data_IF_638146796816
#
_entry.id   IF_638146796816
#
_cell.length_a   1.000
_cell.length_b   1.000
_cell.length_c   1.000
_cell.angle_alpha   90.00
_cell.angle_beta   90.00
_cell.angle_gamma   90.00
#
_symmetry.space_group_name_H-M   'P 1'
#
loop_
_entity.id
_entity.type
_entity.pdbx_description
1 polymer ?
#
# COMPACT_ATOMS: atom_id res chain seq x y z
N UNK A 1 17.85 -58.28 -31.44
CA UNK A 1 17.94 -59.21 -30.44
C UNK A 1 17.44 -58.83 -29.55
N UNK A 2 15.69 -58.74 -29.77
CA UNK A 2 14.41 -58.97 -28.49
C UNK A 2 15.46 -58.79 -27.31
N UNK A 3 14.10 -58.01 -26.56
CA UNK A 3 12.84 -58.90 -26.03
C UNK A 3 12.00 -57.41 -24.95
N UNK A 4 11.16 -57.73 -25.08
CA UNK A 4 9.76 -56.73 -24.06
C UNK A 4 9.29 -57.94 -23.38
N UNK A 5 8.22 -57.37 -22.64
CA UNK A 5 8.38 -57.50 -21.40
C UNK A 5 7.44 -58.73 -20.78
N UNK A 6 6.83 -58.32 -19.20
CA UNK A 6 5.77 -58.40 -19.08
C UNK A 6 4.91 -57.79 -18.77
N UNK A 7 3.91 -57.38 -18.68
CA UNK A 7 2.32 -56.92 -17.62
C UNK A 7 1.87 -58.40 -16.63
N UNK A 8 1.97 -57.39 -15.63
CA UNK A 8 0.63 -58.25 -14.63
C UNK A 8 -0.22 -57.47 -13.90
N UNK A 9 -1.63 -57.65 -14.27
CA UNK A 9 -2.54 -56.76 -13.77
C UNK A 9 -3.06 -57.76 -12.18
N UNK A 10 -4.59 -57.20 -11.64
CA UNK A 10 -5.27 -57.36 -10.78
C UNK A 10 -5.17 -57.57 -9.61
N UNK A 11 -5.64 -57.16 -8.50
CA UNK A 11 -6.93 -57.18 -8.05
C UNK A 11 -7.61 -56.25 -7.48
N UNK A 12 -8.11 -55.93 -7.28
CA UNK A 12 -9.41 -55.16 -7.09
C UNK A 12 -9.90 -55.48 -5.05
N UNK A 13 -10.49 -54.93 -4.27
CA UNK A 13 -10.88 -55.12 -3.33
C UNK A 13 -11.76 -54.11 -2.39
N UNK A 14 -12.79 -53.64 -2.78
CA UNK A 14 -13.39 -52.41 -1.90
C UNK A 14 -13.89 -52.73 -0.16
N UNK A 15 -13.82 -51.64 -0.37
CA UNK A 15 -14.60 -51.92 1.21
C UNK A 15 -15.21 -50.29 0.98
N UNK A 16 -16.59 -50.62 1.51
CA UNK A 16 -17.69 -49.79 2.09
C UNK A 16 -17.68 -49.31 3.55
N UNK A 17 -17.47 -48.02 3.62
CA UNK A 17 -18.01 -47.21 4.69
C UNK A 17 -19.26 -46.22 4.88
N UNK A 18 -20.25 -46.23 5.41
CA UNK A 18 -21.18 -45.64 5.81
C UNK A 18 -20.76 -44.67 6.82
N UNK A 19 -21.16 -43.29 6.87
CA UNK A 19 -20.46 -42.82 7.98
C UNK A 19 -21.40 -41.28 8.11
N UNK A 20 -22.76 -41.11 7.61
CA UNK A 20 -23.78 -40.53 8.62
C UNK A 20 -23.37 -38.87 8.64
N UNK A 21 -24.70 -38.43 7.83
CA UNK A 21 -24.62 -36.83 7.65
C UNK A 21 -25.07 -36.33 8.98
N UNK A 22 -24.84 -35.19 9.89
CA UNK A 22 -25.68 -34.74 10.84
C UNK A 22 -25.43 -33.10 10.32
N UNK A 23 -27.02 -32.94 9.54
CA UNK A 23 -27.91 -31.38 9.48
C UNK A 23 -27.77 -31.12 10.80
N UNK A 24 -27.41 -30.04 11.13
CA UNK A 24 -27.85 -28.84 12.18
C UNK A 24 -28.64 -27.64 11.52
N UNK A 25 -29.57 -27.39 11.94
CA UNK A 25 -30.90 -26.51 11.43
C UNK A 25 -30.21 -25.41 11.74
N UNK A 26 -30.50 -24.25 10.52
CA UNK A 26 -30.37 -22.80 11.31
C UNK A 26 -31.56 -22.39 11.36
N UNK A 27 -31.29 -21.90 12.59
CA UNK A 27 -32.85 -21.00 13.42
C UNK A 27 -32.44 -19.68 13.02
N UNK A 28 -33.63 -18.83 12.17
CA UNK A 28 -33.54 -17.80 11.86
C UNK A 28 -34.97 -16.72 12.99
N UNK A 29 -34.34 -16.09 13.73
CA UNK A 29 -35.45 -15.36 14.38
C UNK A 29 -35.38 -13.84 13.99
N UNK A 30 -36.21 -13.39 13.82
CA UNK A 30 -36.56 -11.92 13.73
C UNK A 30 -37.43 -11.40 14.36
N UNK A 31 -36.73 -9.76 14.22
CA UNK A 31 -37.12 -8.68 14.68
C UNK A 31 -38.33 -8.30 15.85
N UNK A 32 -38.44 -7.87 16.94
CA UNK A 32 -39.51 -7.41 17.54
C UNK A 32 -39.41 -6.27 18.58
N UNK A 33 -40.34 -4.70 18.00
CA UNK A 33 -40.18 -4.08 18.44
C UNK A 33 -40.87 -3.99 20.12
N UNK A 34 -40.09 -2.20 20.76
CA UNK A 34 -41.22 -1.50 21.47
C UNK A 34 -41.59 -2.09 22.75
N UNK A 35 -41.47 -1.56 23.98
CA UNK A 35 -42.42 -0.79 24.68
C UNK A 35 -41.53 -0.52 25.79
N UNK A 36 -42.04 1.02 26.47
CA UNK A 36 -41.43 2.18 27.30
C UNK A 36 -42.10 1.18 28.69
N UNK A 37 -41.90 1.37 29.88
CA UNK A 37 -42.37 0.94 30.58
C UNK A 37 -41.67 1.95 31.73
N UNK A 38 -42.62 3.21 32.42
CA UNK A 38 -41.85 4.14 33.80
C UNK A 38 -42.12 3.00 34.58
N UNK A 39 -41.33 3.16 35.99
CA UNK A 39 -41.22 2.66 37.23
C UNK A 39 -40.38 3.63 38.09
N UNK A 40 -41.17 4.16 38.70
CA UNK A 40 -41.53 5.50 39.74
C UNK A 40 -40.91 5.05 40.85
N UNK A 41 -39.97 5.89 41.33
CA UNK A 41 -39.73 6.04 42.54
C UNK A 41 -40.55 6.29 43.66
N UNK A 42 -39.86 5.56 44.87
CA UNK A 42 -40.74 5.59 46.37
C UNK A 42 -39.29 6.22 47.48
N UNK A 43 -39.30 7.26 47.74
CA UNK A 43 -39.22 7.83 48.70
C UNK A 43 -40.49 7.03 49.90
N UNK A 44 -39.59 7.35 51.37
CA UNK A 44 -40.01 6.67 52.52
C UNK A 44 -40.43 7.91 52.99
N UNK A 45 -41.24 8.03 53.98
CA UNK A 45 -41.68 8.86 54.86
C UNK A 45 -40.89 9.08 55.69
N UNK A 46 -41.19 10.76 56.23
CA UNK A 46 -40.35 11.65 56.94
C UNK A 46 -41.35 11.41 58.44
N UNK A 47 -40.91 11.03 59.56
CA UNK A 47 -41.87 10.44 60.98
C UNK A 47 -41.43 11.88 62.21
N UNK A 48 -42.41 12.38 61.46
CA UNK A 48 -42.58 13.96 62.67
C UNK A 48 -43.31 13.16 64.07
N UNK A 49 -42.36 13.72 64.70
CA UNK A 49 -42.46 13.77 66.53
C UNK A 49 -42.61 14.82 67.16
N UNK A 50 -43.68 14.97 67.88
CA UNK A 50 -44.16 16.55 68.57
C UNK A 50 -43.46 17.05 69.59
N UNK A 51 -43.01 18.62 69.75
CA UNK A 51 -42.14 18.60 71.26
C UNK A 51 -43.09 19.00 72.53
N UNK A 52 -41.61 18.15 73.41
CA UNK A 52 -42.43 18.65 74.82
C UNK A 52 -41.72 20.33 75.71
N UNK A 53 -42.91 20.19 76.11
CA UNK A 53 -43.27 21.53 76.96
C UNK A 53 -41.77 21.73 78.06
N UNK A 54 -41.95 23.14 78.00
CA UNK A 54 -40.61 23.71 79.11
C UNK A 54 -41.08 23.27 80.52
N UNK A 55 -39.81 23.72 81.49
CA UNK A 55 -40.20 24.20 82.19
C UNK A 55 -38.80 24.78 83.19
N UNK A 56 -38.84 25.45 83.79
CA UNK A 56 -38.24 26.88 84.39
C UNK A 56 -37.24 26.31 85.14
N UNK A 57 -35.89 27.64 85.23
CA UNK A 57 -34.85 27.91 86.29
C UNK A 57 -34.37 27.25 87.54
N UNK A 58 -33.17 26.89 87.88
CA UNK A 58 -33.03 28.47 88.60
C UNK A 58 -31.02 28.38 87.94
N UNK A 59 -30.90 29.88 88.17
CA UNK A 59 -29.21 30.44 87.68
C UNK A 59 -28.84 30.26 88.71
N UNK A 60 -27.35 29.72 88.46
CA UNK A 60 -26.17 29.54 89.10
C UNK A 60 -24.86 29.82 88.35
N UNK A 61 -23.70 30.44 89.38
CA UNK A 61 -22.92 32.10 88.56
C UNK A 61 -21.58 31.39 87.91
N UNK A 62 -21.35 32.59 86.89
CA UNK A 62 -20.37 32.58 86.14
C UNK A 62 -19.09 32.53 87.03
N UNK A 63 -18.34 31.08 86.65
CA UNK A 63 -17.31 31.04 86.80
C UNK A 63 -16.20 31.89 85.39
N UNK A 64 -15.66 32.83 85.42
CA UNK A 64 -14.11 33.26 84.53
C UNK A 64 -13.46 32.22 84.76
N UNK A 65 -13.09 31.50 83.87
CA UNK A 65 -12.07 30.76 83.38
C UNK A 65 -11.80 31.58 82.53
N UNK A 66 -10.43 32.08 82.89
CA UNK A 66 -9.24 32.90 81.55
C UNK A 66 -8.97 31.82 80.75
N UNK A 67 -9.53 31.31 79.61
CA UNK A 67 -8.86 30.96 79.02
C UNK A 67 -7.87 31.14 78.45
N UNK A 68 -6.51 30.80 78.33
CA UNK A 68 -5.33 31.48 78.21
C UNK A 68 -4.88 31.33 76.38
N UNK A 69 -5.86 32.06 75.42
CA UNK A 69 -5.64 32.37 74.13
C UNK A 69 -4.48 32.32 73.44
N UNK A 70 -3.36 32.32 74.29
CA UNK A 70 -1.68 32.43 73.88
C UNK A 70 -1.37 30.73 73.45
N UNK A 71 -1.61 29.89 74.52
CA UNK A 71 -1.79 28.54 74.44
C UNK A 71 -2.16 27.79 73.30
N UNK A 72 -3.24 28.23 73.04
CA UNK A 72 -4.81 27.63 71.84
C UNK A 72 -3.79 28.09 70.32
N UNK A 73 -2.87 29.56 70.45
CA UNK A 73 -3.12 29.87 69.14
C UNK A 73 -0.88 29.50 69.01
N UNK A 74 -0.52 29.17 70.09
CA UNK A 74 0.89 28.21 70.12
C UNK A 74 0.78 26.82 69.55
N UNK A 75 -0.46 26.22 69.90
CA UNK A 75 -0.57 25.10 69.20
C UNK A 75 -1.27 24.89 68.07
N UNK A 76 -1.95 25.94 67.33
CA UNK A 76 -2.43 25.82 66.52
C UNK A 76 -1.53 25.88 65.19
N UNK A 77 -0.23 27.09 66.03
CA UNK A 77 0.90 27.09 64.55
C UNK A 77 1.72 25.89 64.23
N UNK A 78 2.23 24.94 65.50
CA UNK A 78 2.48 24.00 65.41
C UNK A 78 1.91 22.93 64.34
N UNK A 79 0.36 23.14 64.66
CA UNK A 79 -0.13 21.67 63.87
C UNK A 79 -0.40 22.30 62.62
N UNK A 80 -0.75 23.43 62.41
CA UNK A 80 -0.19 24.10 60.81
C UNK A 80 0.90 24.13 59.74
N UNK A 81 2.33 24.32 60.74
CA UNK A 81 3.41 23.92 60.09
C UNK A 81 3.49 22.60 60.57
N UNK A 82 3.00 21.40 60.62
CA UNK A 82 3.04 19.82 60.62
C UNK A 82 2.58 19.79 58.96
N UNK A 83 1.10 20.00 59.42
CA UNK A 83 0.75 19.85 57.60
C UNK A 83 1.34 20.66 56.66
N UNK A 84 1.94 21.79 57.19
CA UNK A 84 2.73 22.22 55.04
C UNK A 84 3.73 21.34 55.30
N UNK A 85 4.56 20.92 56.22
CA UNK A 85 5.57 19.99 55.95
C UNK A 85 5.32 18.54 55.36
N UNK A 86 4.14 18.19 56.04
CA UNK A 86 3.58 16.90 55.42
C UNK A 86 2.89 16.98 54.15
N UNK A 87 2.57 17.87 53.82
CA UNK A 87 2.23 18.62 51.96
C UNK A 87 3.26 18.99 51.51
N UNK A 88 4.44 19.51 51.58
CA UNK A 88 5.63 19.36 50.86
C UNK A 88 6.26 18.36 50.76
N UNK A 89 6.62 17.42 51.71
CA UNK A 89 7.26 16.27 51.95
C UNK A 89 6.49 15.24 50.60
N UNK A 90 4.98 14.96 50.68
CA UNK A 90 4.41 14.40 49.72
C UNK A 90 4.33 15.09 48.64
N UNK A 91 4.64 16.39 48.38
CA UNK A 91 4.82 16.61 46.84
C UNK A 91 5.96 16.44 46.54
N UNK A 92 7.07 16.59 47.12
CA UNK A 92 8.50 16.07 46.70
C UNK A 92 8.67 14.31 46.43
N UNK A 93 7.50 13.19 47.45
CA UNK A 93 7.37 12.35 46.78
C UNK A 93 6.27 12.11 45.40
N UNK A 94 5.40 12.70 45.57
CA UNK A 94 4.67 13.02 43.96
C UNK A 94 5.53 13.64 42.59
N UNK A 95 6.34 14.20 43.09
CA UNK A 95 7.86 14.77 42.07
C UNK A 95 8.72 13.93 41.92
N UNK A 96 9.14 12.85 42.69
CA UNK A 96 10.30 11.91 42.32
C UNK A 96 9.51 10.76 41.54
N UNK A 97 8.22 11.00 41.31
CA UNK A 97 7.78 9.75 40.77
C UNK A 97 7.50 9.67 38.85
N UNK A 98 7.54 10.96 38.76
CA UNK A 98 8.42 11.81 37.64
C UNK A 98 9.59 11.62 36.74
N UNK A 99 10.10 10.72 37.55
CA UNK A 99 11.36 10.46 36.57
C UNK A 99 11.31 9.83 35.31
N UNK A 100 10.84 10.54 34.29
CA UNK A 100 10.85 10.06 32.58
C UNK A 100 11.93 8.49 32.88
N UNK A 101 10.90 7.06 32.70
CA UNK A 101 11.69 6.26 32.46
C UNK A 101 11.92 6.20 30.90
N UNK A 102 13.05 6.53 30.89
CA UNK A 102 13.87 6.54 29.49
C UNK A 102 13.76 5.16 29.32
N UNK A 103 12.88 4.62 28.17
CA UNK A 103 12.78 3.53 27.34
C UNK A 103 13.37 3.24 26.17
N UNK A 104 13.81 2.22 25.79
CA UNK A 104 14.10 2.34 24.05
C UNK A 104 13.09 2.70 23.53
N UNK A 105 13.90 3.54 22.11
CA UNK A 105 13.29 4.36 21.33
C UNK A 105 13.00 3.92 20.22
N UNK A 106 12.62 3.86 19.30
CA UNK A 106 12.49 4.27 17.77
C UNK A 106 12.91 3.24 17.20
N UNK A 107 12.69 1.65 17.44
CA UNK A 107 12.70 0.54 17.03
C UNK A 107 12.10 0.61 15.75
N UNK A 108 12.48 0.81 14.62
CA UNK A 108 12.28 0.47 13.31
C UNK A 108 13.03 -0.96 13.03
N UNK A 109 11.66 -1.75 12.26
CA UNK A 109 12.97 -2.78 11.08
C UNK A 109 12.67 -2.67 9.74
N UNK A 110 13.30 -2.92 9.25
CA UNK A 110 13.81 -2.88 7.92
C UNK A 110 13.39 -4.28 7.37
N UNK A 111 12.45 -4.84 6.09
CA UNK A 111 12.71 -6.00 5.64
C UNK A 111 12.25 -5.74 3.87
N UNK A 112 12.62 -5.96 3.44
CA UNK A 112 12.29 -6.09 1.80
C UNK A 112 10.60 -6.12 1.45
N UNK A 113 10.37 -5.60 0.87
CA UNK A 113 8.59 -5.78 0.87
C UNK A 113 8.78 -7.35 -0.01
N UNK A 114 9.80 -7.51 -1.30
CA UNK A 114 9.94 -8.41 -2.06
C UNK A 114 10.84 -8.49 -2.52
N UNK A 115 11.77 -9.94 -2.72
CA UNK A 115 12.34 -10.42 -2.84
C UNK A 115 12.82 -11.57 -4.41
N UNK A 116 13.58 -11.30 -5.07
CA UNK A 116 13.35 -12.53 -6.38
C UNK A 116 13.87 -14.16 -5.15
N UNK A 117 13.18 -14.97 -5.83
CA UNK A 117 13.79 -16.09 -5.08
C UNK A 117 15.55 -16.44 -5.71
N UNK A 118 16.02 -17.34 -4.94
CA UNK A 118 17.70 -17.79 -5.17
C UNK A 118 18.77 -16.32 -4.66
N UNK A 119 18.22 -15.14 -4.21
CA UNK A 119 18.96 -14.18 -3.96
C UNK A 119 19.27 -14.21 -2.38
N UNK A 120 20.16 -12.98 -1.92
CA UNK A 120 20.13 -12.43 -0.83
C UNK A 120 19.00 -11.83 -0.57
N UNK A 121 18.72 -11.70 1.11
CA UNK A 121 17.41 -10.73 1.15
C UNK A 121 18.67 -9.81 3.04
N UNK A 122 18.97 -8.89 2.98
CA UNK A 122 19.21 -8.01 4.07
C UNK A 122 17.84 -7.63 5.19
N UNK A 123 17.80 -7.87 6.23
CA UNK A 123 16.86 -7.58 6.97
C UNK A 123 17.82 -6.43 8.39
N UNK A 124 17.25 -5.26 8.43
CA UNK A 124 17.61 -4.52 9.66
C UNK A 124 17.11 -4.23 10.04
N UNK A 125 17.68 -3.84 11.77
CA UNK A 125 16.90 -3.15 13.09
C UNK A 125 17.12 -2.07 13.62
N UNK A 126 16.70 -0.92 13.69
CA UNK A 126 17.67 -0.13 14.07
C UNK A 126 16.57 0.26 15.48
N UNK A 127 17.54 0.96 16.31
CA UNK A 127 17.01 1.14 17.81
C UNK A 127 18.04 1.80 18.43
N UNK A 128 17.24 2.69 19.43
CA UNK A 128 18.38 4.49 19.77
C UNK A 128 18.38 3.70 21.48
N UNK A 129 19.52 2.97 22.04
CA UNK A 129 19.69 3.22 23.45
C UNK A 129 20.11 4.04 24.28
N UNK A 130 19.37 5.16 24.76
CA UNK A 130 19.85 6.51 25.68
C UNK A 130 20.67 6.02 25.98
N UNK A 131 20.69 5.59 27.80
CA UNK A 131 21.53 5.17 28.62
C UNK A 131 21.76 3.64 28.87
N UNK A 132 21.00 3.26 28.21
CA UNK A 132 21.13 1.74 28.55
C UNK A 132 21.96 0.73 27.39
N UNK A 133 22.40 -0.01 28.05
CA UNK A 133 23.37 -1.10 26.96
C UNK A 133 22.77 -2.04 26.28
N UNK A 134 22.91 -2.58 25.01
CA UNK A 134 22.33 -4.06 24.73
C UNK A 134 22.35 -5.11 25.46
N UNK A 135 20.91 -5.62 25.58
CA UNK A 135 21.37 -7.20 25.92
C UNK A 135 21.40 -8.23 25.08
N UNK A 136 20.11 -7.92 24.43
CA UNK A 136 19.95 -8.78 22.72
C UNK A 136 19.48 -8.48 22.05
N UNK A 137 19.51 -8.51 21.11
CA UNK A 137 18.90 -9.04 19.38
C UNK A 137 18.13 -10.03 19.16
N UNK A 138 17.32 -10.41 19.05
CA UNK A 138 16.74 -11.58 18.43
C UNK A 138 15.71 -11.15 17.37
N UNK A 139 15.98 -11.78 16.39
CA UNK A 139 15.34 -11.96 15.17
C UNK A 139 14.27 -13.45 15.02
N UNK A 140 12.86 -13.35 14.47
CA UNK A 140 11.94 -14.10 14.34
C UNK A 140 11.57 -14.52 12.58
N UNK A 141 11.07 -15.81 12.21
CA UNK A 141 10.37 -15.88 11.50
C UNK A 141 9.16 -17.01 11.71
N UNK A 142 7.86 -16.37 10.96
CA UNK A 142 6.73 -17.00 11.38
C UNK A 142 6.72 -17.03 13.53
N UNK A 143 7.23 -16.85 13.98
CA UNK A 143 7.26 -16.72 15.34
C UNK A 143 8.67 -17.67 15.90
N UNK A 144 9.66 -18.54 15.41
CA UNK A 144 10.96 -19.07 15.17
C UNK A 144 11.68 -18.45 15.35
N UNK A 145 12.75 -18.11 15.93
CA UNK A 145 13.91 -18.08 16.24
C UNK A 145 14.96 -18.38 15.41
N UNK A 146 15.35 -17.60 14.63
CA UNK A 146 16.68 -18.27 13.82
C UNK A 146 17.97 -17.39 13.94
N UNK A 147 17.60 -16.21 14.43
CA UNK A 147 18.91 -15.31 14.91
C UNK A 147 18.97 -14.39 16.31
N UNK A 148 20.01 -14.60 17.16
CA UNK A 148 20.14 -14.15 18.04
C UNK A 148 21.87 -13.36 18.15
N UNK A 149 22.24 -12.15 18.50
CA UNK A 149 22.60 -11.47 19.13
C UNK A 149 22.81 -10.83 20.44
N UNK A 150 24.00 -11.36 21.38
CA UNK A 150 24.15 -10.31 22.35
C UNK A 150 25.70 -10.64 22.81
N UNK A 151 25.85 -9.46 22.76
CA UNK A 151 27.39 -8.75 22.87
C UNK A 151 27.77 -9.01 23.79
N UNK A 152 27.88 -9.64 25.25
CA UNK A 152 28.36 -10.51 26.50
C UNK A 152 28.61 -11.98 25.87
N UNK A 153 28.48 -12.20 25.19
CA UNK A 153 28.74 -13.52 24.50
C UNK A 153 29.85 -13.65 23.29
N UNK A 154 30.58 -14.49 23.15
CA UNK A 154 31.64 -15.18 22.34
C UNK A 154 31.50 -16.59 21.87
N UNK A 155 31.08 -16.51 20.78
CA UNK A 155 30.70 -15.68 19.67
C UNK A 155 29.36 -15.04 20.37
N UNK A 156 29.56 -13.46 19.63
CA UNK A 156 28.21 -12.68 20.13
C UNK A 156 26.32 -13.12 19.28
N UNK A 157 27.24 -13.60 18.21
CA UNK A 157 26.12 -13.97 17.21
C UNK A 157 25.82 -15.57 16.85
N UNK A 158 24.38 -16.01 17.35
CA UNK A 158 24.13 -17.30 17.01
C UNK A 158 22.67 -17.55 16.30
N UNK A 159 23.11 -18.77 15.73
CA UNK A 159 21.92 -19.54 14.56
C UNK A 159 21.04 -20.43 14.95
N UNK A 160 19.98 -20.39 14.72
CA UNK A 160 18.93 -21.71 15.33
C UNK A 160 18.37 -22.04 13.61
N UNK A 161 18.24 -23.30 13.50
CA UNK A 161 18.04 -23.88 12.34
C UNK A 161 16.05 -23.78 12.13
N UNK A 162 16.41 -23.13 11.59
CA UNK A 162 14.69 -22.96 10.69
C UNK A 162 14.35 -23.41 9.64
N UNK A 163 13.04 -23.97 9.27
CA UNK A 163 13.42 -24.42 8.00
C UNK A 163 13.20 -23.29 6.27
N UNK A 164 14.19 -23.17 6.08
CA UNK A 164 14.09 -22.52 4.85
C UNK A 164 14.91 -21.08 4.86
N UNK A 165 15.28 -21.12 6.04
CA UNK A 165 16.55 -20.02 6.18
C UNK A 165 18.04 -20.50 7.15
N UNK A 166 18.42 -19.55 5.20
CA UNK A 166 20.29 -19.81 5.88
C UNK A 166 20.84 -18.33 6.06
N UNK A 167 21.14 -18.32 7.49
CA UNK A 167 21.82 -16.70 7.74
C UNK A 167 23.53 -16.55 7.17
N UNK A 168 23.80 -15.74 6.70
CA UNK A 168 24.95 -15.71 6.52
C UNK A 168 25.59 -14.39 7.70
N UNK A 169 26.28 -15.82 8.37
CA UNK A 169 27.36 -15.10 9.60
C UNK A 169 27.75 -13.85 9.44
N UNK A 170 28.59 -13.89 8.19
CA UNK A 170 29.32 -13.56 7.62
C UNK A 170 29.24 -11.82 7.39
N UNK A 171 27.99 -11.70 7.00
CA UNK A 171 27.36 -10.09 6.77
C UNK A 171 26.27 -9.72 7.93
N UNK A 172 26.31 -10.11 8.88
CA UNK A 172 25.18 -10.55 10.10
C UNK A 172 25.76 -9.52 11.37
N UNK A 173 24.94 -8.81 12.03
CA UNK A 173 25.72 -8.26 13.58
C UNK A 173 24.42 -7.72 14.53
N UNK A 174 24.58 -7.09 14.63
CA UNK A 174 23.62 -6.72 16.25
C UNK A 174 22.21 -5.80 15.30
N UNK A 175 22.71 -5.55 14.12
CA UNK A 175 21.65 -4.62 13.50
C UNK A 175 21.10 -4.79 12.47
N UNK A 176 21.96 -5.77 11.33
CA UNK A 176 21.31 -6.35 10.50
C UNK A 176 21.92 -7.65 10.33
N UNK A 177 20.59 -8.22 9.56
CA UNK A 177 20.56 -9.93 9.24
C UNK A 177 20.68 -10.15 7.69
N UNK A 178 21.39 -10.94 7.53
CA UNK A 178 21.68 -11.47 6.01
C UNK A 178 21.50 -12.89 5.51
N UNK A 179 20.51 -13.05 5.09
CA UNK A 179 19.85 -14.18 4.53
C UNK A 179 19.84 -14.85 2.63
N UNK A 180 20.45 -16.05 2.62
CA UNK A 180 21.10 -16.31 1.32
C UNK A 180 19.97 -17.21 0.54
N UNK A 181 20.37 -17.25 -0.40
CA UNK A 181 19.29 -18.06 -1.37
C UNK A 181 17.95 -18.06 -0.50
N UNK A 182 17.01 -16.97 -0.50
CA UNK A 182 15.97 -17.18 -0.28
C UNK A 182 14.86 -17.67 -0.84
N UNK A 183 14.15 -18.45 -0.66
CA UNK A 183 13.03 -19.62 -1.03
C UNK A 183 11.70 -18.91 -0.55
N UNK A 184 10.53 -19.80 -1.47
CA UNK A 184 9.14 -19.56 -1.65
C UNK A 184 8.53 -19.33 -0.22
N UNK A 185 9.45 -20.53 0.79
CA UNK A 185 8.83 -20.61 1.70
C UNK A 185 9.20 -19.53 2.91
N UNK A 186 9.80 -18.49 2.72
CA UNK A 186 10.08 -17.50 3.42
C UNK A 186 9.35 -16.35 2.92
N UNK A 187 8.71 -16.52 2.71
CA UNK A 187 6.85 -15.43 2.20
C UNK A 187 6.74 -15.56 3.56
N UNK A 188 6.58 -15.19 4.14
CA UNK A 188 6.01 -14.27 5.59
C UNK A 188 6.75 -13.16 6.79
N UNK A 189 5.77 -13.61 7.55
CA UNK A 189 6.14 -12.27 9.03
C UNK A 189 7.55 -12.79 9.91
N UNK A 190 8.19 -11.15 9.41
CA UNK A 190 9.46 -11.16 10.21
C UNK A 190 9.42 -10.34 11.18
N UNK A 191 10.00 -10.43 12.34
CA UNK A 191 10.54 -9.80 13.62
C UNK A 191 11.53 -9.80 14.40
N UNK A 192 11.72 -8.29 14.55
CA UNK A 192 12.95 -8.07 15.09
C UNK A 192 12.30 -7.29 16.98
N UNK A 193 13.19 -8.20 17.77
CA UNK A 193 13.02 -7.85 19.45
C UNK A 193 14.14 -7.67 19.48
N UNK A 194 14.21 -6.65 20.51
CA UNK A 194 15.25 -5.61 21.13
C UNK A 194 15.44 -5.69 22.69
N UNK A 195 15.74 -6.04 23.28
CA UNK A 195 15.87 -6.30 24.71
C UNK A 195 17.73 -5.16 25.34
N UNK A 196 16.64 -4.51 25.99
CA UNK A 196 17.82 -3.45 27.07
C UNK A 196 18.21 -4.52 28.07
N UNK A 197 19.61 -4.14 28.69
CA UNK A 197 19.96 -4.61 30.04
C UNK A 197 19.57 -4.16 31.29
N UNK A 198 20.38 -4.53 32.30
CA UNK A 198 19.85 -3.75 33.76
C UNK A 198 20.24 -2.29 33.63
N UNK A 199 19.33 -1.37 34.43
CA UNK A 199 18.56 -1.83 35.17
C UNK A 199 16.83 -2.02 34.57
N UNK A 200 16.34 -1.51 33.32
CA UNK A 200 15.60 -1.32 32.57
C UNK A 200 14.91 -2.03 32.24
N UNK A 201 15.16 -3.77 31.21
CA UNK A 201 15.39 -4.62 30.82
C UNK A 201 14.26 -4.41 29.78
N UNK A 202 13.78 -3.09 29.31
CA UNK A 202 12.82 -2.80 28.02
C UNK A 202 13.24 -3.51 27.28
N UNK A 203 11.75 -4.22 26.35
CA UNK A 203 11.88 -5.08 25.17
C UNK A 203 10.92 -4.39 24.32
N UNK A 204 11.19 -4.28 23.54
CA UNK A 204 9.95 -3.96 22.08
C UNK A 204 10.67 -4.68 21.04
N UNK A 205 9.13 -5.08 20.21
CA UNK A 205 9.31 -6.19 19.20
C UNK A 205 8.34 -5.08 18.11
N UNK A 206 9.38 -5.16 16.74
CA UNK A 206 8.45 -4.93 15.55
C UNK A 206 8.73 -6.06 14.73
N UNK A 207 8.12 -5.90 13.66
CA UNK A 207 7.24 -6.78 13.10
C UNK A 207 7.08 -6.05 10.84
N UNK A 208 7.86 -6.92 10.20
CA UNK A 208 7.41 -6.29 8.61
C UNK A 208 7.34 -7.77 8.05
N UNK A 209 6.58 -7.67 6.79
CA UNK A 209 6.00 -8.67 6.24
C UNK A 209 7.42 -8.96 4.52
N UNK A 210 7.90 -10.15 4.59
CA UNK A 210 8.69 -10.01 2.88
C UNK A 210 8.26 -11.04 2.05
N UNK A 211 7.94 -10.66 1.06
CA UNK A 211 7.30 -11.75 -0.08
C UNK A 211 8.38 -11.99 -1.00
N UNK A 212 8.93 -13.42 -1.45
CA UNK A 212 9.52 -14.09 -2.35
C UNK A 212 8.96 -14.07 -3.17
N UNK A 213 9.20 -13.49 -4.40
CA UNK A 213 9.18 -13.52 -6.11
C UNK A 213 9.65 -14.56 -6.77
N UNK A 214 9.03 -15.64 -7.18
CA UNK A 214 9.71 -16.56 -8.35
C UNK A 214 9.25 -15.61 -9.82
N UNK A 215 10.15 -15.28 -10.31
CA UNK A 215 10.20 -14.77 -12.06
C UNK A 215 9.58 -15.98 -13.16
N UNK A 216 8.92 -15.63 -13.92
CA UNK A 216 8.79 -16.85 -14.85
C UNK A 216 9.49 -16.74 -15.54
N UNK A 217 10.31 -17.88 -15.96
CA UNK A 217 11.06 -18.65 -16.79
C UNK A 217 10.78 -18.53 -18.18
N UNK A 218 9.92 -18.14 -18.93
CA UNK A 218 9.54 -17.86 -20.33
C UNK A 218 8.65 -15.84 -20.23
N UNK A 219 9.36 -15.66 -21.21
CA UNK A 219 8.94 -14.21 -21.96
C UNK A 219 7.26 -14.60 -22.01
N UNK A 220 6.76 -13.27 -21.88
CA UNK A 220 5.13 -13.30 -22.24
C UNK A 220 4.90 -13.16 -23.83
N UNK A 221 4.02 -13.97 -24.12
CA UNK A 221 3.49 -14.28 -25.71
C UNK A 221 1.91 -13.83 -25.73
N UNK A 222 2.03 -13.07 -27.11
CA UNK A 222 0.77 -12.76 -27.37
C UNK A 222 0.26 -13.12 -28.83
N UNK A 223 -1.02 -13.60 -28.89
CA UNK A 223 -1.72 -13.98 -30.41
C UNK A 223 -2.57 -13.17 -30.02
N UNK A 224 -2.73 -12.76 -31.43
CA UNK A 224 -3.83 -11.63 -32.43
C UNK A 224 -5.03 -13.00 -33.00
N UNK A 225 -6.07 -13.08 -32.84
CA UNK A 225 -7.09 -13.72 -33.71
C UNK A 225 -6.97 -13.46 -35.22
N UNK A 226 -6.93 -12.06 -35.06
CA UNK A 226 -6.83 -11.32 -36.37
C UNK A 226 -5.88 -10.01 -36.88
N UNK A 227 -5.12 -10.30 -37.31
CA UNK A 227 -4.22 -8.93 -37.57
C UNK A 227 -4.70 -8.18 -38.43
N UNK A 228 -5.77 -8.04 -39.56
CA UNK A 228 -6.24 -7.25 -40.47
C UNK A 228 -7.79 -7.18 -39.73
N UNK A 229 -8.36 -5.82 -39.38
CA UNK A 229 -9.28 -5.43 -38.83
C UNK A 229 -10.00 -4.60 -39.94
N UNK A 230 -11.50 -3.97 -39.72
CA UNK A 230 -12.09 -3.06 -40.00
C UNK A 230 -12.77 -2.06 -38.85
N UNK A 231 -13.10 -1.19 -38.93
CA UNK A 231 -13.79 -0.03 -37.68
C UNK A 231 -14.65 -1.10 -37.10
N UNK A 232 -15.73 -1.22 -37.71
CA UNK A 232 -16.64 -2.48 -37.69
C UNK A 232 -16.27 -3.89 -36.93
N UNK A 233 -15.19 -4.30 -37.01
CA UNK A 233 -14.79 -5.55 -36.71
C UNK A 233 -14.63 -5.65 -34.71
N UNK A 234 -15.16 -6.96 -34.59
CA UNK A 234 -14.34 -7.31 -32.76
C UNK A 234 -12.81 -7.94 -33.49
N UNK A 235 -12.25 -7.91 -32.28
CA UNK A 235 -10.66 -8.75 -32.32
C UNK A 235 -10.70 -9.25 -31.37
N UNK A 236 -10.05 -10.50 -30.50
CA UNK A 236 -9.40 -10.92 -29.75
C UNK A 236 -8.08 -10.71 -29.26
N UNK A 237 -7.66 -10.62 -28.58
CA UNK A 237 -5.95 -10.97 -27.81
C UNK A 237 -6.11 -11.84 -27.00
N UNK A 238 -5.23 -12.80 -27.05
CA UNK A 238 -4.46 -13.51 -25.93
C UNK A 238 -3.35 -13.16 -25.17
N UNK A 239 -3.08 -12.85 -24.24
CA UNK A 239 -1.32 -12.92 -23.52
C UNK A 239 -1.40 -14.17 -22.50
N UNK A 240 -0.14 -14.59 -22.72
CA UNK A 240 0.36 -15.51 -21.29
C UNK A 240 1.27 -15.59 -21.14
N UNK A 241 1.78 -15.38 -20.03
CA UNK A 241 2.94 -15.63 -19.20
C UNK A 241 3.20 -16.97 -18.27
N UNK A 242 4.52 -17.36 -18.29
CA UNK A 242 5.48 -18.49 -17.46
C UNK A 242 4.68 -18.59 -16.28
N UNK A 243 4.95 -20.04 -15.49
CA UNK A 243 4.97 -19.70 -14.05
C UNK A 243 5.44 -18.99 -13.38
N UNK A 244 4.52 -18.31 -12.34
CA UNK A 244 5.30 -17.08 -11.12
C UNK A 244 4.36 -17.53 -9.88
N UNK A 245 5.49 -17.12 -9.25
CA UNK A 245 4.52 -16.58 -7.37
C UNK A 245 5.46 -15.20 -7.62
N UNK A 246 4.40 -14.53 -6.60
CA UNK A 246 2.75 -14.77 -6.86
C UNK A 246 2.70 -14.83 -8.26
N UNK A 247 1.77 -14.91 -8.84
CA UNK A 247 0.75 -15.24 -9.80
C UNK A 247 1.24 -13.27 -10.67
N UNK A 248 1.60 -13.91 -11.87
CA UNK A 248 1.79 -12.51 -12.45
C UNK A 248 0.06 -11.41 -12.54
N UNK A 249 0.35 -10.44 -12.87
CA UNK A 249 -0.99 -9.70 -13.00
C UNK A 249 -0.71 -9.03 -14.38
N UNK A 250 -2.12 -9.18 -15.65
CA UNK A 250 -1.75 -8.73 -17.22
C UNK A 250 -2.29 -7.45 -17.05
N UNK A 251 -1.72 -6.33 -17.56
CA UNK A 251 -2.75 -5.44 -17.79
C UNK A 251 -2.39 -4.77 -19.36
N UNK A 252 -3.75 -4.54 -19.88
CA UNK A 252 -3.69 -4.47 -21.37
C UNK A 252 -3.97 -2.71 -22.07
N UNK A 253 -2.97 -2.50 -23.12
CA UNK A 253 -3.04 -1.49 -23.83
C UNK A 253 -3.27 -1.34 -24.77
N UNK A 254 -4.06 -0.55 -25.79
CA UNK A 254 -3.87 -0.12 -27.40
C UNK A 254 -3.38 1.16 -27.37
N UNK A 255 -2.78 1.13 -28.34
CA UNK A 255 -1.97 2.60 -28.73
C UNK A 255 -1.55 3.13 -27.40
N UNK A 256 -0.73 2.87 -26.25
CA UNK A 256 -0.52 3.35 -24.70
C UNK A 256 -1.99 3.73 -24.09
N UNK A 257 -2.78 3.38 -24.51
CA UNK A 257 -3.78 3.83 -24.12
C UNK A 257 -4.43 2.38 -23.27
N UNK A 258 -4.53 2.41 -21.80
CA UNK A 258 -4.85 1.72 -20.32
C UNK A 258 -6.41 1.21 -20.85
N UNK A 259 -6.44 -0.49 -21.16
CA UNK A 259 -8.02 -1.06 -21.35
C UNK A 259 -8.29 -1.39 -20.21
N UNK A 260 -9.28 -0.87 -19.61
CA UNK A 260 -10.61 -1.50 -18.67
C UNK A 260 -11.90 -2.03 -19.12
N UNK A 261 -12.21 -2.88 -18.17
CA UNK A 261 -13.01 -3.39 -18.65
C UNK A 261 -14.36 -2.56 -18.61
N UNK A 262 -15.38 -2.81 -19.20
CA UNK A 262 -16.88 -2.53 -19.73
C UNK A 262 -17.59 -3.39 -20.70
N UNK A 263 -18.67 -2.69 -20.69
CA UNK A 263 -20.09 -3.91 -21.32
C UNK A 263 -19.44 -4.33 -22.85
N UNK A 264 -18.49 -3.13 -23.54
CA UNK A 264 -17.92 -3.21 -24.85
C UNK A 264 -16.03 -3.38 -25.36
N UNK A 265 -15.43 -4.43 -23.89
CA UNK A 265 -14.46 -5.04 -23.81
C UNK A 265 -14.50 -5.56 -22.49
N UNK A 266 -14.53 -6.78 -22.97
CA UNK A 266 -14.20 -8.12 -22.63
C UNK A 266 -12.87 -8.30 -21.63
N UNK A 267 -12.22 -8.66 -20.44
CA UNK A 267 -11.08 -8.92 -20.39
C UNK A 267 -11.37 -10.25 -19.30
N UNK A 268 -10.81 -10.96 -19.95
CA UNK A 268 -10.74 -12.39 -18.61
C UNK A 268 -9.06 -12.75 -17.96
N UNK A 269 -9.21 -13.58 -16.96
CA UNK A 269 -8.20 -13.41 -16.52
C UNK A 269 -8.07 -14.72 -15.57
N UNK A 270 -7.05 -15.60 -15.47
CA UNK A 270 -7.10 -17.32 -15.11
C UNK A 270 -5.61 -16.99 -14.56
N UNK A 271 -5.46 -17.34 -12.96
CA UNK A 271 -4.36 -17.51 -12.66
C UNK A 271 -4.34 -18.37 -11.63
N UNK A 272 -3.66 -19.36 -11.39
CA UNK A 272 -3.61 -20.60 -10.17
C UNK A 272 -2.07 -20.81 -9.86
N UNK A 273 -2.35 -21.19 -8.68
CA UNK A 273 -0.70 -21.37 -8.25
C UNK A 273 -0.24 -22.60 -9.10
N UNK A 274 1.15 -22.11 -9.74
CA UNK A 274 1.62 -23.49 -10.17
C UNK A 274 1.33 -23.36 -11.79
N UNK A 275 0.47 -22.79 -12.47
CA UNK A 275 0.25 -22.78 -13.90
C UNK A 275 0.68 -21.68 -14.22
N UNK A 276 0.61 -21.47 -15.67
CA UNK A 276 0.65 -20.24 -16.70
C UNK A 276 -0.21 -19.31 -15.92
N UNK A 277 -0.08 -17.90 -16.07
CA UNK A 277 -1.01 -16.70 -16.02
C UNK A 277 -1.82 -16.52 -17.51
N UNK A 278 -2.86 -16.63 -17.43
CA UNK A 278 -3.47 -16.30 -18.89
C UNK A 278 -4.53 -15.39 -18.80
N UNK A 279 -4.37 -14.20 -19.79
CA UNK A 279 -5.57 -13.29 -19.83
C UNK A 279 -5.77 -13.36 -21.37
N UNK A 280 -7.36 -12.78 -21.51
CA UNK A 280 -8.02 -12.32 -22.90
C UNK A 280 -8.50 -11.15 -22.93
N UNK A 281 -8.46 -10.38 -23.68
CA UNK A 281 -8.88 -8.89 -24.37
C UNK A 281 -9.62 -9.34 -25.69
N UNK A 282 -11.20 -9.00 -25.41
CA UNK A 282 -12.56 -9.02 -26.41
C UNK A 282 -12.38 -7.47 -26.52
N UNK A 283 -12.50 -6.97 -27.52
CA UNK A 283 -13.20 -5.91 -28.28
C UNK A 283 -14.15 -5.63 -29.00
N UNK A 284 -15.01 -5.21 -28.65
CA UNK A 284 -15.75 -4.57 -29.30
C UNK A 284 -15.73 -2.88 -30.35
N UNK A 285 -16.44 -3.15 -31.57
CA UNK A 285 -16.51 -1.81 -32.11
C UNK A 285 -17.30 -0.53 -31.73
N UNK A 286 -18.51 -1.25 -31.06
CA UNK A 286 -18.41 0.09 -30.30
C UNK A 286 -18.12 0.28 -28.60
N UNK A 287 -16.92 0.13 -28.49
CA UNK A 287 -15.65 0.30 -27.30
C UNK A 287 -15.47 2.09 -27.65
N UNK A 288 -16.05 3.01 -26.48
CA UNK A 288 -15.48 4.54 -26.45
C UNK A 288 -13.96 4.65 -26.70
N UNK A 289 -13.25 3.66 -25.96
CA UNK A 289 -11.61 4.06 -25.39
C UNK A 289 -11.30 3.46 -27.38
N UNK A 290 -12.06 2.24 -28.14
CA UNK A 290 -11.72 2.56 -29.24
C UNK A 290 -11.91 3.45 -30.40
N UNK A 291 -13.04 3.98 -30.12
CA UNK A 291 -13.58 4.89 -30.87
C UNK A 291 -12.85 6.48 -30.73
N UNK A 292 -12.40 6.26 -29.35
CA UNK A 292 -11.33 7.50 -29.18
C UNK A 292 -10.15 7.31 -29.90
N UNK A 293 -9.95 6.22 -29.74
CA UNK A 293 -8.03 5.97 -30.70
C UNK A 293 -7.88 6.32 -32.26
N UNK A 294 -9.20 5.63 -32.90
CA UNK A 294 -9.85 5.61 -33.92
C UNK A 294 -9.69 7.83 -33.96
N UNK A 295 -10.13 8.33 -33.42
CA UNK A 295 -10.28 9.75 -33.94
C UNK A 295 -9.17 10.21 -33.62
N UNK A 296 -8.17 9.93 -32.63
CA UNK A 296 -7.22 10.28 -31.88
C UNK A 296 -6.02 9.81 -32.83
N UNK A 297 -6.15 9.10 -33.70
CA UNK A 297 -4.52 8.33 -34.33
C UNK A 297 -4.70 9.41 -35.66
N UNK A 298 -2.95 9.97 -35.85
CA UNK A 298 -2.70 10.23 -36.75
C UNK A 298 -3.18 9.94 -38.05
N UNK A 299 -3.34 10.84 -39.15
CA UNK A 299 -3.69 10.86 -40.33
C UNK A 299 -2.94 9.90 -41.46
N UNK A 300 -1.72 8.78 -41.31
CA UNK A 300 -1.50 8.01 -41.80
C UNK A 300 -0.84 7.09 -41.57
N UNK A 301 -1.66 6.56 -39.93
CA UNK A 301 -1.77 5.67 -39.09
C UNK A 301 -2.71 4.50 -39.49
N UNK A 302 -2.68 3.42 -40.17
CA UNK A 302 -3.68 2.73 -40.07
C UNK A 302 -3.84 1.20 -39.44
N UNK A 303 -2.80 1.16 -38.12
CA UNK A 303 -2.47 0.32 -37.31
C UNK A 303 -2.87 0.22 -35.86
N UNK A 304 -3.68 -0.08 -35.30
CA UNK A 304 -3.06 -0.25 -33.51
C UNK A 304 -2.06 -1.07 -32.87
N UNK A 305 -1.50 -0.73 -32.15
CA UNK A 305 -0.71 -1.45 -31.09
C UNK A 305 -1.20 -1.94 -30.37
N UNK A 306 -1.43 -3.45 -30.22
CA UNK A 306 -2.30 -3.82 -28.67
C UNK A 306 -0.80 -4.41 -28.07
N UNK A 307 -1.10 -4.09 -26.82
CA UNK A 307 0.54 -4.85 -26.01
C UNK A 307 -0.36 -5.45 -25.13
N UNK A 308 -0.18 -6.34 -23.82
CA UNK A 308 0.20 -6.79 -22.81
C UNK A 308 1.23 -6.56 -22.05
N UNK A 309 0.75 -5.74 -20.72
CA UNK A 309 2.12 -5.65 -19.65
C UNK A 309 2.12 -6.46 -18.81
N UNK A 310 2.87 -7.31 -18.43
CA UNK A 310 2.93 -8.37 -17.35
C UNK A 310 3.30 -7.68 -16.12
N UNK A 311 3.28 -7.53 -14.79
CA UNK A 311 3.73 -7.18 -13.57
C UNK A 311 3.75 -8.54 -12.43
N UNK A 312 4.89 -8.21 -11.55
CA UNK A 312 4.41 -9.23 -10.63
C UNK A 312 5.22 -7.95 -9.63
N UNK A 313 3.99 -7.34 -8.62
CA UNK A 313 4.54 -6.26 -7.67
C UNK A 313 5.59 -5.67 -8.33
N UNK A 314 6.07 -4.92 -7.58
CA UNK A 314 7.32 -4.23 -8.66
C UNK A 314 8.47 -4.34 -8.73
N UNK A 315 8.95 -5.34 -8.85
CA UNK A 315 10.20 -6.06 -9.19
C UNK A 315 10.40 -6.58 -10.73
N UNK A 316 9.28 -7.03 -10.95
CA UNK A 316 8.84 -7.52 -12.29
C UNK A 316 8.19 -6.71 -13.29
N UNK A 317 8.54 -6.31 -14.75
CA UNK A 317 8.01 -5.58 -15.52
C UNK A 317 8.52 -6.00 -17.09
N UNK A 318 7.28 -6.82 -17.96
CA UNK A 318 7.55 -7.33 -19.04
C UNK A 318 6.12 -7.00 -19.67
N UNK A 319 6.68 -6.77 -21.18
CA UNK A 319 5.42 -6.37 -22.38
C UNK A 319 5.71 -7.02 -23.30
N UNK A 320 4.70 -7.95 -24.02
CA UNK A 320 4.34 -7.83 -25.34
C UNK A 320 3.74 -7.61 -26.45
N UNK A 321 3.82 -7.54 -27.32
CA UNK A 321 3.09 -6.47 -28.23
C UNK A 321 2.49 -6.95 -29.59
N UNK A 322 1.95 -6.45 -30.35
CA UNK A 322 1.52 -7.00 -32.09
C UNK A 322 0.92 -6.01 -32.60
N UNK A 323 0.91 -6.14 -33.83
CA UNK A 323 0.48 -4.29 -34.68
C UNK A 323 -1.31 -5.27 -35.09
N UNK A 324 -2.51 -4.62 -35.05
CA UNK A 324 -3.37 -4.88 -36.10
C UNK A 324 -3.65 -3.88 -37.17
N UNK A 325 -3.43 -4.39 -38.09
CA UNK A 325 -3.63 -2.97 -39.46
C UNK A 325 -5.43 -2.98 -39.19
N UNK A 326 -5.93 -1.64 -39.67
CA UNK A 326 -7.24 -1.36 -39.38
C UNK A 326 -7.47 -1.02 -41.40
N UNK A 327 -7.94 -1.63 -42.18
CA UNK A 327 -8.14 -1.50 -43.23
C UNK A 327 -9.20 -0.76 -44.00
N UNK A 328 -9.85 0.21 -43.27
CA UNK A 328 -11.13 1.02 -43.77
C UNK A 328 -10.50 2.85 -43.32
N UNK A 329 -9.54 2.92 -42.44
CA UNK A 329 -8.80 3.86 -41.95
C UNK A 329 -8.11 4.84 -43.10
N UNK A 330 -8.81 4.38 -44.55
CA UNK A 330 -8.45 4.61 -45.54
C UNK A 330 -7.94 6.66 -45.46
N UNK A 331 -6.93 6.85 -45.20
CA UNK A 331 -6.90 8.56 -46.14
C UNK A 331 -7.52 9.00 -47.01
N UNK A 332 -8.55 9.56 -46.32
CA UNK A 332 -9.18 10.91 -47.41
C UNK A 332 -7.94 11.78 -48.45
N UNK A 333 -7.19 11.19 -48.47
CA UNK A 333 -6.30 12.05 -49.67
C UNK A 333 -7.12 12.45 -51.00
N UNK A 334 -7.29 13.89 -50.46
CA UNK A 334 -8.24 14.81 -50.78
C UNK A 334 -7.75 14.62 -52.52
N UNK A 335 -8.90 14.05 -53.01
CA UNK A 335 -7.92 14.13 -54.89
C UNK A 335 -7.48 15.48 -55.61
N UNK A 336 -7.33 16.71 -54.43
CA UNK A 336 -7.03 17.64 -54.92
C UNK A 336 -5.50 18.36 -55.42
N UNK A 337 -4.40 17.07 -54.67
CA UNK A 337 -3.30 17.02 -54.48
C UNK A 337 -2.62 16.45 -55.45
N UNK A 338 -3.24 15.71 -56.59
CA UNK A 338 -2.92 14.84 -57.55
C UNK A 338 -3.09 15.49 -58.71
N UNK A 339 -2.54 16.48 -58.78
CA UNK A 339 -2.31 17.38 -60.38
C UNK A 339 -2.08 16.62 -61.21
N UNK A 340 -3.01 15.77 -61.96
CA UNK A 340 -2.84 15.31 -63.12
C UNK A 340 -3.67 15.86 -64.26
N UNK A 341 -3.30 17.26 -64.45
CA UNK A 341 -3.72 17.91 -65.62
C UNK A 341 -3.77 17.05 -67.07
N UNK A 342 -4.56 16.53 -67.28
CA UNK A 342 -5.01 15.45 -68.74
C UNK A 342 -6.19 15.64 -69.30
N UNK A 343 -6.49 16.87 -69.87
CA UNK A 343 -7.44 16.92 -70.82
C UNK A 343 -7.30 18.15 -71.84
N UNK A 344 -6.91 17.43 -72.75
CA UNK A 344 -6.20 18.41 -74.33
C UNK A 344 -7.48 18.77 -74.76
N UNK A 345 -8.67 19.72 -74.65
CA UNK A 345 -9.03 19.91 -76.22
C UNK A 345 -9.24 21.41 -76.62
N UNK A 346 -8.33 21.48 -78.01
CA UNK A 346 -8.61 22.63 -78.93
C UNK A 346 -9.65 22.98 -78.91
N UNK A 347 -9.41 24.72 -78.96
CA UNK A 347 -10.52 25.26 -80.57
C UNK A 347 -10.14 27.02 -79.68
N UNK A 348 -9.85 26.95 -81.42
CA UNK A 348 -9.04 28.25 -82.14
C UNK A 348 -9.90 29.99 -82.36
N UNK A 349 -9.96 30.94 -82.46
CA UNK A 349 -10.03 31.56 -82.79
C UNK A 349 -10.14 33.08 -81.90
N UNK A 350 -10.18 34.19 -83.02
CA UNK A 350 -9.25 35.12 -83.23
C UNK A 350 -9.11 36.12 -82.11
N UNK A 351 -8.71 37.53 -81.69
CA UNK A 351 -8.54 38.84 -81.67
C UNK A 351 -8.88 39.63 -80.64
N UNK A 352 -8.18 40.35 -80.28
CA UNK A 352 -8.20 41.85 -79.85
C UNK A 352 -6.98 41.84 -78.44
N UNK A 353 -6.11 42.61 -78.74
CA UNK A 353 -5.08 43.46 -77.69
C UNK A 353 -5.91 44.55 -77.18
N UNK A 354 -5.00 45.99 -76.91
CA UNK A 354 -4.43 45.10 -75.67
C UNK A 354 -4.90 46.59 -74.21
N UNK A 355 -4.60 46.30 -73.22
CA UNK A 355 -3.86 47.55 -72.36
C UNK A 355 -4.05 47.40 -70.76
N UNK A 356 -3.07 47.79 -70.01
CA UNK A 356 -2.97 48.11 -69.27
C UNK A 356 -3.29 48.05 -67.77
N UNK A 357 -2.77 48.13 -66.68
CA UNK A 357 -2.55 49.17 -65.69
C UNK A 357 -2.56 47.95 -64.61
N UNK A 358 -1.40 48.10 -63.68
CA UNK A 358 -1.00 48.21 -62.27
C UNK A 358 -1.16 47.79 -61.68
N UNK A 359 0.10 47.47 -60.58
CA UNK A 359 -0.10 47.79 -59.13
C UNK A 359 -0.96 47.47 -58.15
N UNK A 360 -1.16 46.62 -57.01
CA UNK A 360 -0.38 46.84 -55.88
C UNK A 360 0.11 45.55 -54.78
N UNK A 361 0.64 45.27 -54.63
CA UNK A 361 1.56 45.11 -53.26
C UNK A 361 0.75 45.26 -52.34
N UNK A 362 1.05 44.56 -51.31
CA UNK A 362 1.04 44.68 -49.99
C UNK A 362 0.25 43.24 -48.88
N UNK A 363 1.08 42.66 -48.53
CA UNK A 363 1.59 42.55 -47.13
C UNK A 363 2.01 41.16 -46.68
N UNK A 364 2.96 41.19 -46.55
CA UNK A 364 3.48 40.66 -45.25
C UNK A 364 3.29 40.49 -43.96
N UNK A 365 3.74 39.09 -43.90
CA UNK A 365 4.29 38.84 -42.42
C UNK A 365 3.53 39.08 -41.36
N UNK A 366 2.77 38.49 -40.61
CA UNK A 366 3.04 38.69 -39.66
C UNK A 366 2.53 37.19 -38.69
N UNK A 367 3.86 36.06 -38.26
CA UNK A 367 3.64 34.65 -37.91
C UNK A 367 4.99 34.65 -36.92
N UNK A 368 5.65 35.31 -36.35
CA UNK A 368 6.85 34.88 -36.14
C UNK A 368 7.50 35.39 -34.62
N UNK A 369 6.56 36.04 -33.79
CA UNK A 369 6.86 36.84 -32.35
C UNK A 369 6.13 36.10 -31.57
N UNK A 370 5.13 34.80 -31.47
CA UNK A 370 4.96 34.37 -30.02
C UNK A 370 5.59 33.38 -29.71
N UNK A 371 6.60 33.02 -30.23
CA UNK A 371 7.04 31.26 -30.20
C UNK A 371 8.10 32.03 -28.81
N UNK A 372 8.93 33.10 -28.68
CA UNK A 372 9.58 33.82 -27.62
C UNK A 372 9.35 34.01 -26.47
N UNK A 373 8.35 34.26 -26.36
CA UNK A 373 7.30 34.62 -24.54
C UNK A 373 6.83 33.83 -24.16
N UNK A 374 6.96 32.30 -24.29
CA UNK A 374 7.05 31.44 -23.82
C UNK A 374 8.55 30.56 -23.02
N UNK A 375 9.11 31.03 -23.80
CA UNK A 375 10.60 30.52 -23.17
C UNK A 375 11.63 31.33 -22.13
N UNK A 376 11.07 32.30 -22.09
CA UNK A 376 11.58 33.53 -20.91
C UNK A 376 11.01 33.38 -19.61
N UNK A 377 9.43 33.09 -19.27
CA UNK A 377 8.40 32.87 -18.15
C UNK A 377 9.32 31.15 -17.91
N UNK A 378 10.16 30.32 -18.19
CA UNK A 378 10.18 29.23 -17.61
C UNK A 378 11.57 29.03 -16.57
N UNK A 379 12.23 29.96 -17.06
CA UNK A 379 13.54 30.42 -16.61
C UNK A 379 13.60 31.27 -15.04
N UNK A 380 12.55 31.66 -15.15
CA UNK A 380 12.58 32.97 -13.88
C UNK A 380 11.70 32.19 -12.67
N UNK A 381 11.41 30.86 -12.94
CA UNK A 381 11.01 30.12 -11.70
C UNK A 381 11.95 28.85 -10.87
N UNK A 382 13.02 28.68 -11.71
CA UNK A 382 14.06 27.91 -11.87
C UNK A 382 15.21 28.71 -10.62
N UNK A 383 14.85 29.58 -10.38
CA UNK A 383 15.90 30.36 -9.72
C UNK A 383 15.70 30.84 -8.41
N UNK A 384 14.45 30.82 -7.73
CA UNK A 384 13.77 31.53 -6.47
C UNK A 384 13.42 30.50 -5.45
N UNK A 385 13.87 29.07 -5.47
CA UNK A 385 13.81 28.27 -4.95
C UNK A 385 14.77 27.78 -3.95
N UNK A 386 16.30 28.78 -3.84
CA UNK A 386 17.25 28.58 -2.83
C UNK A 386 17.96 29.89 -1.99
N UNK A 387 16.83 30.05 -1.32
CA UNK A 387 17.52 31.05 0.15
C UNK A 387 16.61 31.08 0.59
N UNK A 388 16.22 30.32 1.92
CA UNK A 388 15.85 30.76 3.09
C UNK A 388 16.18 29.15 4.11
N UNK A 389 16.66 28.67 4.45
CA UNK A 389 16.66 27.93 6.10
C UNK A 389 18.05 28.19 6.22
N UNK A 390 18.81 28.95 7.06
CA UNK A 390 19.89 29.05 7.88
C UNK A 390 19.51 29.81 8.69
N UNK A 391 19.15 29.60 10.19
CA UNK A 391 19.15 29.80 11.18
C UNK A 391 18.09 29.62 12.32
N UNK A 392 18.57 28.75 13.02
CA UNK A 392 18.00 28.93 14.56
C UNK A 392 17.67 27.41 15.32
N UNK A 393 18.88 27.16 15.86
CA UNK A 393 18.49 26.08 17.10
C UNK A 393 18.40 24.73 16.92
#
# INVERSE_FOLDING_TARGET
MTSSPPSSACSSTGSIFRGTIFLTAATRRRAGSSSRTSAREEQPEEEQHPPPQGHSHPQRPRRRTGVNTEAIMSKRRKIVYGWFNFIFLCGIMLAAQFTSVHSLKDLKIFVPDAVIMGNAATLSCQFELEKASLYSVRWYFESEEFYRYVPKESPPARTFPVSGITVDSSQSDATSVTLRGVTRDLTGQFQCEVSEDAPLFHTDIRQARMQVVELPKQDPQMQLEKTHITTLDNFRAVCTVGTSFPPANITWFINSKKIHRSPYQRITYRSFEGTPTFSSLDMYPHSQVLQDIYQTMPPFQTSLTVMCEISILHIYTKSAQQLIIVSDLVTTISPNLLGLDGSNNRRKGPNGDPDNSALTDNGSTRASTIWWAIAAATVALSLGVLDTRVHHW
#
